data_IF_427702297128
#
_entry.id   IF_427702297128
#
_cell.length_a   1.000
_cell.length_b   1.000
_cell.length_c   1.000
_cell.angle_alpha   90.00
_cell.angle_beta   90.00
_cell.angle_gamma   90.00
#
_symmetry.space_group_name_H-M   'P 1'
#
loop_
_entity.id
_entity.type
_entity.pdbx_description
1 polymer ?
#
# COMPACT_ATOMS: atom_id res chain seq x y z
N UNK A 1 -1.67 -15.34 -8.92
CA UNK A 1 -0.23 -14.95 -9.40
C UNK A 1 0.19 -15.59 -10.73
N UNK A 2 1.23 -15.18 -10.88
CA UNK A 2 1.87 -16.04 -13.04
C UNK A 2 2.22 -17.33 -12.19
N UNK A 3 2.71 -17.77 -11.02
CA UNK A 3 3.16 -18.69 -10.74
C UNK A 3 2.08 -19.59 -9.86
N UNK A 4 2.20 -20.58 -9.75
CA UNK A 4 1.63 -21.33 -8.70
C UNK A 4 2.33 -21.28 -7.38
N UNK A 5 1.77 -21.67 -6.31
CA UNK A 5 2.35 -20.82 -4.74
C UNK A 5 1.99 -22.06 -4.00
N UNK A 6 2.98 -22.20 -3.17
CA UNK A 6 3.03 -23.23 -1.67
C UNK A 6 2.17 -22.04 -0.60
N UNK A 7 1.84 -23.04 0.30
CA UNK A 7 0.91 -21.73 1.47
C UNK A 7 2.37 -21.07 1.79
N UNK A 8 3.62 -21.21 2.06
CA UNK A 8 4.43 -20.58 2.60
C UNK A 8 4.99 -19.15 1.46
N UNK A 9 4.07 -19.26 0.27
CA UNK A 9 3.87 -17.99 -0.80
C UNK A 9 5.03 -18.39 -1.60
N UNK A 10 5.95 -19.50 -1.64
CA UNK A 10 6.63 -19.63 -2.49
C UNK A 10 6.68 -20.74 -4.21
N UNK A 11 7.19 -20.62 -4.67
CA UNK A 11 6.52 -20.92 -6.11
C UNK A 11 6.64 -22.91 -5.92
N UNK A 12 5.70 -22.94 -6.43
CA UNK A 12 5.88 -24.21 -6.93
C UNK A 12 7.02 -25.18 -7.70
N UNK A 13 7.46 -25.78 -7.83
CA UNK A 13 8.58 -26.21 -8.95
C UNK A 13 8.03 -27.67 -9.40
N UNK A 14 7.96 -27.79 -10.46
CA UNK A 14 8.10 -28.63 -11.36
C UNK A 14 9.38 -30.03 -11.48
N UNK A 15 9.20 -31.38 -11.81
CA UNK A 15 9.48 -32.69 -11.05
C UNK A 15 11.45 -31.40 -12.74
N UNK A 16 11.23 -30.88 -13.12
CA UNK A 16 12.82 -30.49 -13.68
C UNK A 16 13.48 -29.12 -12.90
N UNK A 17 12.66 -28.91 -11.81
CA UNK A 17 12.78 -27.39 -10.65
C UNK A 17 12.55 -26.16 -11.39
N UNK A 18 11.32 -25.70 -12.12
CA UNK A 18 10.77 -25.21 -13.17
C UNK A 18 9.81 -24.97 -12.02
N UNK A 19 9.70 -22.99 -11.86
CA UNK A 19 8.29 -22.61 -12.08
C UNK A 19 7.01 -23.21 -12.28
N UNK A 20 6.00 -23.47 -12.15
CA UNK A 20 4.44 -24.01 -12.21
C UNK A 20 3.81 -23.27 -12.86
N UNK A 21 3.51 -22.82 -13.87
CA UNK A 21 2.63 -21.20 -14.56
C UNK A 21 1.06 -21.51 -14.08
N UNK A 22 0.59 -20.49 -13.12
CA UNK A 22 -1.29 -20.77 -13.03
C UNK A 22 -1.71 -20.66 -13.92
N UNK A 23 -1.56 -20.02 -15.27
CA UNK A 23 -2.55 -19.45 -16.59
C UNK A 23 -1.70 -20.13 -18.04
N UNK A 24 -2.13 -20.35 -18.81
CA UNK A 24 -1.82 -20.07 -20.43
C UNK A 24 -2.89 -18.85 -21.01
N UNK A 25 -2.70 -18.67 -22.47
CA UNK A 25 -3.35 -18.19 -22.90
C UNK A 25 -4.94 -18.42 -22.79
N UNK A 26 -4.87 -20.04 -23.38
CA UNK A 26 -6.24 -20.02 -23.37
C UNK A 26 -7.39 -19.77 -21.26
N UNK A 27 -6.67 -20.11 -20.33
CA UNK A 27 -7.16 -19.26 -19.31
C UNK A 27 -7.34 -17.89 -19.38
N UNK A 28 -6.88 -17.30 -20.25
CA UNK A 28 -6.93 -15.85 -20.11
C UNK A 28 -8.16 -15.48 -20.98
N UNK A 29 -7.82 -16.26 -21.97
CA UNK A 29 -9.19 -16.04 -22.86
C UNK A 29 -11.04 -16.52 -22.54
N UNK A 30 -10.84 -17.28 -21.62
CA UNK A 30 -11.72 -17.89 -20.88
C UNK A 30 -12.33 -17.05 -20.13
N UNK A 31 -10.95 -16.61 -19.24
CA UNK A 31 -11.78 -15.75 -18.01
C UNK A 31 -12.26 -14.37 -18.67
N UNK A 32 -11.92 -14.15 -20.19
CA UNK A 32 -12.53 -12.78 -20.35
C UNK A 32 -13.35 -13.16 -21.20
N UNK A 33 -13.85 -14.25 -21.50
CA UNK A 33 -14.95 -14.30 -22.39
C UNK A 33 -16.42 -13.96 -20.80
N UNK A 34 -15.74 -14.27 -19.65
CA UNK A 34 -16.99 -13.48 -18.43
C UNK A 34 -16.81 -12.44 -18.08
N UNK A 35 -16.33 -11.32 -18.96
CA UNK A 35 -16.48 -10.46 -18.59
C UNK A 35 -17.13 -9.34 -19.89
N UNK A 36 -17.24 -10.40 -20.92
CA UNK A 36 -18.31 -9.96 -22.14
C UNK A 36 -19.58 -9.36 -21.54
N UNK A 37 -20.17 -8.11 -22.21
CA UNK A 37 -21.27 -7.94 -21.76
C UNK A 37 -21.33 -6.88 -21.01
N UNK A 38 -20.44 -7.07 -19.95
CA UNK A 38 -20.47 -5.46 -18.80
C UNK A 38 -20.24 -4.13 -19.75
N UNK A 39 -21.17 -3.23 -19.34
CA UNK A 39 -20.68 -1.68 -19.78
C UNK A 39 -20.96 -0.71 -18.79
N UNK A 40 -20.44 0.47 -19.46
CA UNK A 40 -21.13 1.70 -18.58
C UNK A 40 -22.39 1.71 -18.07
N UNK A 41 -22.94 2.20 -16.70
CA UNK A 41 -23.50 2.09 -15.81
C UNK A 41 -24.85 3.35 -16.39
N UNK A 42 -26.09 3.28 -16.81
CA UNK A 42 -27.31 4.22 -16.96
C UNK A 42 -26.60 4.98 -18.65
N UNK A 43 -26.00 4.22 -19.47
CA UNK A 43 -25.23 4.27 -20.86
C UNK A 43 -26.06 3.33 -21.19
N UNK A 44 -26.28 3.45 -22.29
CA UNK A 44 -27.07 3.00 -23.81
C UNK A 44 -25.38 1.83 -24.05
N UNK A 45 -25.74 0.46 -24.56
CA UNK A 45 -24.79 0.34 -24.90
C UNK A 45 -23.92 0.37 -26.70
N UNK A 46 -22.53 0.58 -26.31
CA UNK A 46 -22.08 1.47 -27.36
C UNK A 46 -21.57 3.32 -26.94
N UNK A 47 -22.56 3.81 -26.35
CA UNK A 47 -22.00 4.68 -25.41
C UNK A 47 -21.28 5.09 -23.77
N UNK A 48 -20.69 6.34 -23.60
CA UNK A 48 -20.20 6.29 -22.63
C UNK A 48 -18.72 6.57 -22.97
N UNK A 49 -17.91 6.25 -21.87
CA UNK A 49 -16.27 6.77 -22.12
C UNK A 49 -16.26 7.88 -21.26
N UNK A 50 -15.48 8.64 -22.11
CA UNK A 50 -14.60 9.71 -21.82
C UNK A 50 -15.94 10.77 -21.52
N UNK A 51 -17.02 10.46 -21.64
CA UNK A 51 -17.67 11.99 -21.32
C UNK A 51 -18.73 11.56 -20.58
N UNK A 52 -18.48 10.10 -20.01
CA UNK A 52 -19.09 9.89 -18.88
C UNK A 52 -18.36 10.16 -17.15
N UNK A 53 -19.17 11.30 -17.04
CA UNK A 53 -18.77 12.35 -15.60
C UNK A 53 -18.81 11.56 -14.50
N UNK A 54 -19.44 10.50 -14.82
CA UNK A 54 -20.86 9.89 -13.53
C UNK A 54 -19.91 8.30 -13.11
N UNK A 55 -19.31 8.62 -12.50
CA UNK A 55 -18.58 6.93 -12.12
C UNK A 55 -18.65 6.77 -11.13
N UNK A 56 -20.52 6.71 -10.55
CA UNK A 56 -20.56 6.36 -9.30
C UNK A 56 -22.05 5.36 -9.36
N UNK A 57 -22.58 5.31 -10.72
CA UNK A 57 -23.07 4.07 -11.42
C UNK A 57 -22.42 2.69 -12.08
N UNK A 58 -22.90 1.87 -11.00
CA UNK A 58 -21.99 0.47 -11.08
C UNK A 58 -22.07 -0.05 -12.84
N UNK A 59 -21.05 -0.37 -13.63
CA UNK A 59 -21.24 -1.06 -14.67
C UNK A 59 -22.44 -2.25 -14.70
N UNK A 60 -23.17 -2.25 -16.16
CA UNK A 60 -24.54 -3.10 -16.27
C UNK A 60 -23.98 -4.22 -17.10
N UNK A 61 -24.45 -5.21 -16.91
CA UNK A 61 -24.67 -6.38 -17.82
C UNK A 61 -26.06 -6.04 -19.00
N UNK A 62 -25.20 -6.36 -20.00
CA UNK A 62 -26.12 -6.27 -21.10
C UNK A 62 -25.90 -7.75 -21.94
N UNK A 63 -27.46 -8.17 -21.35
CA UNK A 63 -27.54 -9.91 -21.92
C UNK A 63 -27.69 -10.34 -23.35
N UNK A 64 -27.56 -9.62 -24.10
CA UNK A 64 -27.36 -9.95 -25.75
C UNK A 64 -25.75 -9.71 -26.06
N UNK A 65 -25.07 -9.29 -25.28
CA UNK A 65 -23.67 -9.04 -25.30
C UNK A 65 -22.47 -9.68 -24.51
N UNK A 66 -23.54 -10.58 -23.53
CA UNK A 66 -22.48 -11.43 -23.31
C UNK A 66 -22.09 -13.18 -23.90
N UNK A 67 -21.24 -13.90 -23.27
CA UNK A 67 -20.63 -15.06 -24.23
C UNK A 67 -21.35 -15.87 -23.02
N UNK A 68 -22.23 -16.42 -23.24
CA UNK A 68 -23.00 -17.65 -22.39
C UNK A 68 -22.42 -19.20 -22.72
N UNK A 69 -21.44 -19.38 -23.52
CA UNK A 69 -20.95 -20.64 -23.49
C UNK A 69 -20.23 -21.39 -22.32
N UNK A 70 -20.30 -22.29 -22.35
CA UNK A 70 -19.70 -23.22 -21.65
C UNK A 70 -17.76 -22.48 -21.03
N UNK A 71 -17.35 -22.09 -19.92
CA UNK A 71 -15.81 -21.44 -19.50
C UNK A 71 -15.37 -22.62 -19.05
N UNK A 72 -14.03 -22.07 -19.24
CA UNK A 72 -12.94 -23.45 -18.27
C UNK A 72 -11.43 -22.07 -17.83
N UNK A 73 -12.32 -22.43 -16.77
CA UNK A 73 -11.14 -21.38 -15.94
C UNK A 73 -10.01 -21.81 -15.06
N UNK A 74 -9.32 -21.55 -14.40
CA UNK A 74 -8.21 -22.09 -13.56
C UNK A 74 -8.37 -23.13 -13.01
N UNK A 75 -7.79 -24.02 -12.68
CA UNK A 75 -7.68 -25.28 -12.16
C UNK A 75 -8.51 -26.05 -12.73
N UNK A 76 -9.55 -26.15 -14.20
CA UNK A 76 -10.13 -26.56 -14.56
C UNK A 76 -11.58 -26.64 -14.14
N UNK A 77 -11.43 -25.19 -13.20
CA UNK A 77 -13.14 -25.04 -12.54
C UNK A 77 -13.70 -24.39 -13.94
N UNK A 78 -14.99 -25.40 -13.93
CA UNK A 78 -16.06 -25.08 -15.31
C UNK A 78 -16.95 -24.51 -14.51
N UNK A 79 -17.71 -23.30 -15.62
CA UNK A 79 -18.78 -22.36 -15.64
C UNK A 79 -19.21 -23.04 -16.58
N UNK A 80 -20.97 -23.46 -16.56
CA UNK A 80 -21.22 -23.90 -17.49
C UNK A 80 -22.50 -22.90 -18.31
N UNK A 81 -22.70 -23.44 -19.51
CA UNK A 81 -23.56 -22.83 -20.33
C UNK A 81 -25.21 -22.26 -20.01
N UNK A 82 -25.15 -21.11 -19.89
CA UNK A 82 -26.14 -20.58 -19.42
C UNK A 82 -27.50 -20.07 -20.64
N UNK A 83 -28.78 -19.91 -19.96
CA UNK A 83 -29.29 -18.85 -20.83
C UNK A 83 -29.04 -17.47 -20.79
N UNK A 84 -29.10 -16.96 -22.23
CA UNK A 84 -28.98 -15.01 -22.20
C UNK A 84 -29.88 -14.14 -21.36
N UNK A 85 -29.66 -14.32 -20.12
CA UNK A 85 -30.39 -13.27 -19.12
C UNK A 85 -28.91 -12.38 -18.34
N UNK A 86 -29.73 -11.04 -18.28
CA UNK A 86 -28.63 -10.23 -17.04
C UNK A 86 -28.37 -10.88 -16.02
N UNK A 87 -29.19 -11.58 -15.64
CA UNK A 87 -28.81 -12.28 -13.83
C UNK A 87 -27.76 -13.49 -14.31
N UNK A 88 -28.07 -14.03 -15.53
CA UNK A 88 -27.20 -15.60 -15.44
C UNK A 88 -25.42 -15.19 -16.04
N UNK A 89 -25.61 -13.52 -16.64
CA UNK A 89 -24.12 -12.78 -17.16
C UNK A 89 -23.68 -12.56 -15.72
N UNK A 90 -24.66 -11.72 -14.82
CA UNK A 90 -23.83 -11.74 -13.46
C UNK A 90 -23.16 -13.02 -12.72
N UNK A 91 -24.14 -13.94 -12.98
CA UNK A 91 -23.85 -15.43 -11.91
C UNK A 91 -22.17 -15.82 -13.01
N UNK A 92 -22.07 -15.53 -14.10
CA UNK A 92 -21.06 -16.16 -14.75
C UNK A 92 -19.67 -15.22 -14.09
N UNK A 93 -19.59 -14.24 -13.50
CA UNK A 93 -18.45 -12.74 -12.92
C UNK A 93 -18.90 -13.54 -11.68
N UNK A 94 -19.62 -14.19 -10.93
CA UNK A 94 -20.03 -14.59 -9.42
C UNK A 94 -18.66 -15.69 -9.50
N UNK A 95 -19.32 -16.72 -10.30
CA UNK A 95 -18.89 -18.28 -10.21
C UNK A 95 -16.50 -17.71 -10.93
N UNK A 96 -16.69 -16.84 -11.11
CA UNK A 96 -15.28 -16.73 -11.70
C UNK A 96 -14.53 -16.08 -10.53
N UNK A 97 -15.24 -15.08 -9.65
CA UNK A 97 -14.96 -14.17 -8.37
C UNK A 97 -14.65 -15.79 -7.85
N UNK A 98 -15.71 -16.86 -7.41
CA UNK A 98 -15.91 -17.63 -6.26
C UNK A 98 -14.26 -18.64 -6.86
N UNK A 99 -14.13 -19.02 -7.98
CA UNK A 99 -12.97 -19.44 -8.52
C UNK A 99 -11.88 -19.18 -7.95
N UNK A 100 -11.56 -17.78 -8.35
CA UNK A 100 -10.00 -17.01 -8.01
C UNK A 100 -10.52 -17.44 -6.70
N UNK A 101 -11.23 -16.64 -5.69
CA UNK A 101 -11.17 -16.66 -4.23
C UNK A 101 -10.91 -17.97 -3.45
N UNK A 102 -11.50 -19.44 -4.26
CA UNK A 102 -10.97 -20.46 -3.92
C UNK A 102 -9.60 -21.15 -4.22
N UNK A 103 -9.22 -20.42 -5.14
CA UNK A 103 -7.71 -20.87 -5.92
C UNK A 103 -7.08 -21.20 -4.62
N UNK A 104 -6.13 -22.06 -4.92
CA UNK A 104 -4.87 -22.27 -3.93
C UNK A 104 -3.50 -21.07 -3.56
N UNK A 105 -3.61 -20.65 -5.00
CA UNK A 105 -2.78 -19.30 -4.67
C UNK A 105 -3.70 -18.19 -3.99
N UNK A 106 -4.68 -18.12 -3.70
CA UNK A 106 -4.76 -16.80 -3.51
C UNK A 106 -4.47 -16.51 -1.74
N UNK A 107 -4.88 -17.33 -0.88
CA UNK A 107 -4.02 -17.17 0.29
C UNK A 107 -2.84 -16.97 0.41
N UNK A 108 -1.81 -17.58 0.11
CA UNK A 108 -0.23 -16.90 -0.07
C UNK A 108 0.32 -15.89 -0.59
N UNK A 109 -1.00 -15.53 -2.03
CA UNK A 109 -0.71 -14.00 -2.55
C UNK A 109 -0.93 -13.19 -1.74
N UNK A 110 -2.49 -13.17 -1.31
CA UNK A 110 -2.94 -11.98 -0.69
C UNK A 110 -2.43 -11.91 0.67
N UNK A 111 -2.17 -12.76 1.03
CA UNK A 111 -1.44 -13.14 2.44
C UNK A 111 0.31 -11.82 2.56
N UNK A 112 1.11 -12.34 1.38
CA UNK A 112 1.86 -12.03 1.69
C UNK A 112 1.78 -10.60 1.52
N UNK A 113 0.99 -10.10 -0.13
CA UNK A 113 0.92 -8.85 -0.06
C UNK A 113 0.65 -7.81 1.47
N UNK A 114 -0.18 -8.58 1.64
CA UNK A 114 -0.74 -7.44 2.87
C UNK A 114 0.56 -7.38 3.60
N UNK A 115 0.87 -8.67 4.27
CA UNK A 115 2.44 -8.46 4.98
C UNK A 115 3.13 -7.68 4.47
N UNK A 116 3.59 -7.27 3.30
CA UNK A 116 3.94 -6.36 2.57
C UNK A 116 3.61 -5.05 2.80
N UNK A 117 2.65 -4.72 2.61
CA UNK A 117 1.69 -3.13 2.81
C UNK A 117 1.94 -2.88 4.11
N UNK A 118 1.52 -3.60 5.22
CA UNK A 118 1.18 -3.74 6.63
C UNK A 118 2.58 -3.77 7.61
N UNK A 119 3.55 -4.61 7.58
CA UNK A 119 4.93 -4.78 7.94
C UNK A 119 6.13 -4.83 7.19
N UNK A 120 6.70 -5.53 6.54
CA UNK A 120 7.92 -5.60 5.96
C UNK A 120 7.77 -6.23 4.52
N UNK A 121 8.50 -5.65 3.40
CA UNK A 121 8.88 -5.91 2.22
C UNK A 121 8.98 -7.39 1.98
N UNK A 122 9.64 -7.90 2.70
CA UNK A 122 10.57 -9.06 3.05
C UNK A 122 10.04 -10.06 3.94
N UNK A 123 8.66 -10.66 4.06
CA UNK A 123 8.69 -11.28 5.17
C UNK A 123 8.82 -12.63 5.10
N UNK A 124 9.45 -13.29 5.86
CA UNK A 124 10.27 -15.00 5.82
C UNK A 124 9.06 -16.14 5.80
N UNK A 125 8.99 -16.83 4.57
CA UNK A 125 8.12 -17.81 4.02
C UNK A 125 7.44 -18.71 5.28
N UNK A 126 7.65 -18.95 6.55
CA UNK A 126 7.65 -18.98 7.69
C UNK A 126 6.08 -18.42 8.20
N UNK A 127 6.35 -17.03 7.97
CA UNK A 127 5.41 -15.59 8.15
C UNK A 127 4.29 -16.05 7.40
N UNK A 128 4.38 -16.02 6.11
CA UNK A 128 3.34 -16.01 4.70
C UNK A 128 3.01 -17.47 5.34
N UNK A 129 2.71 -18.31 5.34
CA UNK A 129 2.31 -19.65 5.62
C UNK A 129 1.24 -19.66 6.95
N UNK A 130 2.01 -18.51 7.86
CA UNK A 130 1.14 -18.49 9.37
C UNK A 130 -0.37 -17.99 9.00
N UNK A 131 0.23 -16.92 8.03
CA UNK A 131 -0.84 -15.90 7.57
C UNK A 131 -1.89 -16.17 6.60
N UNK A 132 -1.24 -17.16 5.18
CA UNK A 132 -2.39 -18.25 4.62
C UNK A 132 -3.32 -19.15 5.41
N UNK A 133 -2.85 -19.87 6.38
CA UNK A 133 -2.99 -20.74 7.18
C UNK A 133 -4.44 -19.89 7.49
N UNK A 134 -4.50 -18.78 8.24
CA UNK A 134 -5.66 -17.60 8.87
C UNK A 134 -6.61 -17.32 7.92
N UNK A 135 -5.62 -17.34 6.47
CA UNK A 135 -7.02 -16.40 5.46
C UNK A 135 -7.53 -18.10 4.81
N UNK A 136 -7.27 -19.31 5.19
CA UNK A 136 -7.93 -20.23 4.76
C UNK A 136 -8.89 -20.53 5.57
N UNK A 137 -8.81 -20.31 6.91
CA UNK A 137 -9.45 -20.35 8.14
C UNK A 137 -9.10 -19.79 8.87
N UNK A 138 -10.08 -18.66 9.80
CA UNK A 138 -10.32 -17.91 10.79
C UNK A 138 -10.15 -18.72 12.03
N UNK A 139 -10.29 -19.81 12.26
CA UNK A 139 -10.44 -20.63 12.79
C UNK A 139 -11.96 -20.63 13.76
N UNK A 140 -13.08 -20.06 13.05
CA UNK A 140 -14.41 -20.73 12.81
C UNK A 140 -14.99 -21.20 11.36
N UNK A 141 -14.26 -21.55 10.51
CA UNK A 141 -14.62 -22.50 9.38
C UNK A 141 -14.52 -20.96 8.15
N UNK A 142 -14.60 -19.74 8.18
CA UNK A 142 -14.92 -19.23 7.55
C UNK A 142 -13.31 -18.77 6.59
N UNK A 143 -13.13 -18.72 5.35
CA UNK A 143 -11.97 -18.63 4.69
C UNK A 143 -12.01 -16.69 4.10
N UNK A 144 -11.02 -16.22 4.04
CA UNK A 144 -11.38 -14.67 3.79
C UNK A 144 -11.67 -13.85 4.95
N UNK A 145 -11.26 -14.01 5.96
CA UNK A 145 -11.81 -13.42 7.09
C UNK A 145 -10.34 -11.98 6.91
N UNK A 146 -10.59 -10.90 6.45
CA UNK A 146 -9.56 -10.11 6.38
C UNK A 146 -9.11 -9.03 7.89
N UNK A 147 -10.24 -9.04 8.70
CA UNK A 147 -10.03 -8.55 10.20
C UNK A 147 -9.32 -9.58 10.90
N UNK A 148 -9.54 -11.12 10.23
CA UNK A 148 -8.87 -11.87 11.47
C UNK A 148 -7.08 -12.19 11.19
N UNK A 149 -7.34 -11.97 9.35
CA UNK A 149 -5.82 -11.75 8.48
C UNK A 149 -4.81 -10.65 9.23
N UNK A 150 -5.50 -9.20 9.21
CA UNK A 150 -4.67 -8.42 9.77
C UNK A 150 -4.49 -8.12 11.27
N UNK A 151 -5.62 -8.81 12.34
CA UNK A 151 -5.04 -9.43 13.52
C UNK A 151 -3.53 -10.38 13.42
N UNK A 152 -3.94 -10.90 12.54
CA UNK A 152 -2.76 -12.41 12.85
C UNK A 152 -1.34 -11.57 12.48
N UNK A 153 -1.41 -10.81 11.48
CA UNK A 153 -0.51 -10.35 10.84
C UNK A 153 0.22 -9.69 11.82
N UNK A 154 -0.46 -8.28 12.18
CA UNK A 154 -0.18 -7.16 13.40
C UNK A 154 0.63 -8.07 14.29
N UNK A 155 0.18 -9.02 15.18
CA UNK A 155 0.68 -9.95 15.97
C UNK A 155 1.47 -11.23 15.97
N UNK A 156 1.85 -11.34 14.47
CA UNK A 156 2.54 -12.22 14.63
C UNK A 156 3.91 -12.04 14.61
N UNK A 157 5.21 -13.02 15.76
CA UNK A 157 6.31 -12.95 16.09
C UNK A 157 7.52 -12.50 15.42
N UNK A 158 7.58 -12.15 14.12
CA UNK A 158 8.15 -11.68 13.35
C UNK A 158 7.88 -9.66 13.13
N UNK A 159 6.85 -9.50 13.22
CA UNK A 159 6.40 -8.32 13.81
C UNK A 159 6.42 -7.50 14.69
N UNK A 160 6.22 -8.55 16.03
CA UNK A 160 6.48 -7.76 17.56
C UNK A 160 7.47 -8.08 18.07
N UNK A 161 8.63 -8.95 17.98
CA UNK A 161 9.48 -9.65 18.91
C UNK A 161 10.97 -9.07 18.44
N UNK A 162 11.68 -8.12 18.75
CA UNK A 162 13.05 -7.22 18.44
C UNK A 162 13.83 -8.59 17.74
N UNK A 163 14.08 -9.45 18.10
CA UNK A 163 15.18 -10.84 17.40
C UNK A 163 14.43 -10.96 16.23
N UNK A 164 13.66 -10.61 15.35
CA UNK A 164 13.37 -10.92 14.08
C UNK A 164 13.34 -9.97 12.96
N UNK A 165 13.55 -8.30 13.87
CA UNK A 165 14.01 -7.11 13.29
C UNK A 165 15.19 -6.15 13.37
N UNK A 166 15.33 -6.69 15.03
CA UNK A 166 16.00 -5.50 15.12
C UNK A 166 17.78 -6.18 14.48
N UNK A 167 18.31 -5.51 13.99
CA UNK A 167 19.85 -5.60 13.07
C UNK A 167 19.66 -6.67 12.04
N UNK A 168 18.31 -7.09 11.86
CA UNK A 168 17.99 -7.55 10.18
C UNK A 168 17.95 -6.60 9.48
N UNK A 169 19.39 -7.01 8.17
CA UNK A 169 19.11 -5.80 7.04
C UNK A 169 17.99 -5.76 6.29
N UNK A 170 17.39 -7.19 5.80
CA UNK A 170 16.18 -7.24 5.38
C UNK A 170 14.60 -6.67 5.79
N UNK A 171 14.83 -6.73 6.76
CA UNK A 171 13.45 -6.38 7.69
C UNK A 171 12.92 -4.63 7.17
N UNK A 172 11.66 -4.72 7.69
CA UNK A 172 10.82 -3.25 7.35
C UNK A 172 10.95 -3.08 5.81
N UNK A 173 10.31 -1.80 5.59
CA UNK A 173 9.91 -1.20 4.45
C UNK A 173 9.74 0.36 4.42
N UNK A 174 10.09 0.28 3.24
CA UNK A 174 9.56 2.15 2.95
C UNK A 174 8.27 2.62 3.51
N UNK A 175 8.50 3.94 3.74
CA UNK A 175 6.97 4.12 3.99
C UNK A 175 6.48 4.66 3.03
N UNK A 176 5.63 4.69 2.73
CA UNK A 176 4.78 5.28 1.48
C UNK A 176 4.46 6.93 1.67
N UNK A 177 4.65 7.96 0.37
CA UNK A 177 4.43 9.21 0.44
C UNK A 177 3.75 9.37 1.51
N UNK A 178 2.21 8.77 1.41
CA UNK A 178 0.92 9.55 1.98
C UNK A 178 1.32 8.82 3.30
N UNK A 179 1.56 7.76 3.98
CA UNK A 179 2.27 7.16 5.41
C UNK A 179 2.96 8.50 6.06
N UNK A 180 3.91 8.73 5.21
CA UNK A 180 4.77 9.90 5.62
C UNK A 180 4.00 11.31 5.98
N UNK A 181 3.47 11.70 5.12
CA UNK A 181 2.72 12.86 5.22
C UNK A 181 1.68 12.71 5.94
N UNK A 182 0.75 11.68 6.11
CA UNK A 182 -0.57 11.12 7.51
C UNK A 182 0.60 11.45 9.01
N UNK A 183 1.86 10.71 9.10
CA UNK A 183 2.53 11.08 10.47
C UNK A 183 2.84 12.43 10.40
N UNK A 184 3.46 13.36 9.57
CA UNK A 184 3.39 14.56 10.13
C UNK A 184 2.04 15.23 10.28
N UNK A 185 0.74 14.79 9.11
CA UNK A 185 -0.68 15.38 9.73
C UNK A 185 -0.96 14.95 11.08
N UNK A 186 -0.42 13.89 11.64
CA UNK A 186 -0.75 13.54 12.97
C UNK A 186 -0.27 14.13 14.19
N UNK A 187 1.32 14.04 13.99
CA UNK A 187 2.51 15.17 14.76
C UNK A 187 1.76 16.02 14.83
N UNK A 188 0.96 17.05 14.11
CA UNK A 188 0.71 18.36 13.66
C UNK A 188 -0.89 18.47 13.48
N UNK A 189 -1.01 18.00 15.13
CA UNK A 189 -2.88 17.06 15.64
C UNK A 189 -3.94 18.07 14.22
N UNK A 190 -3.89 17.43 12.89
CA UNK A 190 -4.40 17.52 11.76
C UNK A 190 -6.07 17.48 12.15
N UNK A 191 -6.35 16.00 13.17
CA UNK A 191 -6.99 15.64 13.31
C UNK A 191 -8.18 16.42 14.64
N UNK A 192 -7.70 17.22 14.53
CA UNK A 192 -8.69 18.54 15.37
C UNK A 192 -9.34 19.32 14.68
N UNK A 193 -9.46 19.08 13.35
CA UNK A 193 -10.31 19.52 12.33
C UNK A 193 -11.01 18.36 11.65
N UNK A 194 -12.63 18.61 12.10
CA UNK A 194 -13.78 17.80 11.78
C UNK A 194 -14.09 17.68 10.43
N UNK A 195 -13.72 18.50 9.48
CA UNK A 195 -13.65 18.44 7.76
C UNK A 195 -11.93 18.31 7.57
N UNK A 196 -11.59 17.47 8.04
CA UNK A 196 -10.28 17.12 7.51
C UNK A 196 -10.52 16.50 6.09
N UNK A 197 -9.64 17.43 4.87
CA UNK A 197 -9.65 16.74 3.53
C UNK A 197 -8.48 16.51 2.95
N UNK A 198 -8.01 15.33 2.55
CA UNK A 198 -7.03 14.96 1.41
C UNK A 198 -7.08 16.00 -0.02
N UNK A 199 -7.02 17.30 -0.06
CA UNK A 199 -7.32 17.76 -1.31
C UNK A 199 -5.75 18.90 -1.90
N UNK A 200 -4.77 17.68 -2.76
CA UNK A 200 -4.17 18.47 -2.94
C UNK A 200 -3.91 19.15 -4.83
N UNK A 201 -5.01 19.11 -5.33
CA UNK A 201 -4.90 19.51 -6.72
C UNK A 201 -3.92 18.61 -7.49
N UNK A 202 -3.98 17.22 -7.19
CA UNK A 202 -2.77 16.71 -7.63
C UNK A 202 -1.40 17.25 -7.54
N UNK A 203 -1.18 18.13 -6.63
CA UNK A 203 0.72 18.51 -6.56
C UNK A 203 1.51 17.27 -5.48
N UNK A 204 0.87 17.29 -4.50
CA UNK A 204 0.96 15.83 -3.66
C UNK A 204 1.55 14.43 -4.61
N UNK A 205 0.53 14.40 -5.85
CA UNK A 205 0.64 13.03 -7.04
C UNK A 205 2.18 13.76 -7.28
N UNK A 206 2.59 14.86 -8.27
CA UNK A 206 3.24 15.71 -9.28
C UNK A 206 4.60 15.48 -8.00
N UNK A 207 4.67 15.10 -6.71
CA UNK A 207 5.96 15.13 -6.13
C UNK A 207 6.36 14.37 -5.32
N UNK A 208 5.34 13.06 -5.38
CA UNK A 208 5.44 12.13 -4.42
C UNK A 208 5.41 10.54 -5.77
N UNK A 209 4.51 11.26 -6.69
CA UNK A 209 3.92 9.45 -7.62
C UNK A 209 2.83 8.82 -7.21
N UNK A 210 2.34 9.31 -5.95
CA UNK A 210 1.31 8.46 -5.25
C UNK A 210 0.34 9.78 -4.38
N UNK A 211 -0.70 9.69 -4.42
CA UNK A 211 -2.01 10.24 -3.77
C UNK A 211 -3.08 9.76 -3.11
N UNK A 212 -4.27 9.78 -2.78
CA UNK A 212 -5.34 8.90 -2.30
C UNK A 212 -6.42 8.98 -3.50
N UNK A 213 -6.64 7.53 -3.49
CA UNK A 213 -7.47 7.69 -5.01
C UNK A 213 -6.93 7.53 -6.46
N UNK A 214 -5.55 8.09 -6.43
CA UNK A 214 -4.91 8.13 -7.38
C UNK A 214 -4.33 6.97 -8.62
N UNK A 215 -4.20 6.19 -7.95
CA UNK A 215 -3.62 4.64 -8.67
C UNK A 215 -3.65 4.99 -10.22
N UNK A 216 -2.10 4.66 -10.92
CA UNK A 216 -2.09 4.49 -12.31
C UNK A 216 -2.48 3.65 -12.88
N UNK A 217 -2.73 2.16 -11.86
CA UNK A 217 -3.60 0.80 -13.03
C UNK A 217 -4.36 0.32 -11.45
N UNK A 218 -4.85 -0.71 -12.22
CA UNK A 218 -5.58 -1.73 -10.75
C UNK A 218 -4.58 -2.40 -9.98
N UNK A 219 -3.13 -2.41 -10.26
CA UNK A 219 -2.17 -3.21 -9.24
C UNK A 219 -1.94 -2.00 -8.56
N UNK A 220 -2.32 -1.28 -8.25
CA UNK A 220 -1.59 -0.40 -7.21
C UNK A 220 -0.42 0.55 -8.27
N UNK A 221 0.20 1.44 -7.25
CA UNK A 221 1.52 3.00 -7.65
C UNK A 221 2.50 1.95 -7.64
N UNK A 222 2.68 0.78 -7.32
CA UNK A 222 3.90 0.09 -7.34
C UNK A 222 3.54 -1.19 -7.23
N UNK A 223 4.73 -2.23 -7.81
CA UNK A 223 4.61 -3.44 -7.83
C UNK A 223 5.17 -3.97 -6.66
N UNK A 224 4.66 -5.35 -6.48
CA UNK A 224 4.95 -5.73 -5.27
C UNK A 224 6.41 -6.65 -5.07
N UNK A 225 6.84 -7.39 -6.39
CA UNK A 225 7.77 -7.68 -7.08
C UNK A 225 9.14 -6.64 -7.14
N UNK A 226 8.35 -5.65 -6.84
CA UNK A 226 10.00 -4.46 -7.63
C UNK A 226 11.03 -4.31 -6.68
N UNK A 227 12.30 -4.96 -7.39
CA UNK A 227 13.63 -4.58 -6.69
C UNK A 227 14.42 -3.46 -7.36
N UNK A 228 14.49 -2.83 -6.11
CA UNK A 228 15.30 -1.55 -6.92
C UNK A 228 17.08 -1.92 -6.98
N UNK A 229 17.40 -1.06 -7.70
CA UNK A 229 18.86 -0.88 -8.21
C UNK A 229 19.89 -0.61 -6.53
N UNK A 230 21.02 -1.65 -6.42
CA UNK A 230 21.84 -1.77 -5.44
C UNK A 230 21.68 -2.99 -4.23
N UNK A 231 22.17 -2.46 -3.21
CA UNK A 231 21.80 -3.75 -2.32
C UNK A 231 20.87 -4.66 -2.16
N UNK A 232 19.56 -3.78 -1.98
CA UNK A 232 18.27 -5.06 -2.43
C UNK A 232 18.25 -5.84 -3.08
N UNK A 233 18.50 -5.62 -4.64
CA UNK A 233 18.91 -6.50 -5.70
C UNK A 233 19.53 -7.15 -5.98
N UNK A 234 21.25 -6.66 -5.06
CA UNK A 234 22.30 -7.86 -4.93
C UNK A 234 21.75 -8.57 -3.95
N UNK A 235 20.97 -8.76 -2.97
CA UNK A 235 20.91 -9.68 -2.09
C UNK A 235 19.04 -10.30 -2.40
N UNK A 236 19.18 -10.47 -3.51
CA UNK A 236 17.31 -10.78 -3.28
C UNK A 236 16.27 -10.44 -3.37
N UNK A 237 16.38 -9.13 -2.30
CA UNK A 237 15.44 -8.62 -1.62
C UNK A 237 14.45 -7.35 -2.95
N UNK A 238 13.38 -7.65 -2.16
CA UNK A 238 12.21 -6.84 -3.12
C UNK A 238 12.01 -5.31 -1.80
N UNK A 239 11.79 -4.05 -2.91
CA UNK A 239 11.54 -3.10 -1.91
C UNK A 239 10.44 -1.86 -2.82
N UNK A 240 9.02 -2.75 -3.03
CA UNK A 240 7.97 -2.25 -3.71
C UNK A 240 7.91 -0.46 -3.70
N UNK A 241 7.88 -0.11 -2.72
CA UNK A 241 7.65 1.59 -2.47
C UNK A 241 8.58 2.29 -3.44
N UNK A 242 10.13 1.61 -3.61
CA UNK A 242 11.29 2.12 -4.02
C UNK A 242 10.59 2.63 -5.47
N UNK A 243 9.87 1.69 -6.20
CA UNK A 243 9.42 1.53 -8.06
C UNK A 243 8.59 3.48 -8.03
N UNK A 244 8.67 4.06 -6.72
CA UNK A 244 8.08 5.67 -7.03
C UNK A 244 9.45 6.37 -6.34
N UNK A 245 10.90 6.20 -6.30
CA UNK A 245 11.74 7.06 -5.49
C UNK A 245 12.45 7.02 -6.62
N UNK A 246 12.65 7.74 -7.55
CA UNK A 246 13.47 8.08 -7.68
C UNK A 246 14.70 9.53 -7.84
N UNK A 247 15.36 9.78 -8.80
CA UNK A 247 15.96 11.20 -8.99
C UNK A 247 15.32 12.26 -8.60
N UNK A 248 14.12 12.30 -9.37
CA UNK A 248 13.19 13.53 -9.16
C UNK A 248 12.55 13.61 -7.63
N UNK A 249 11.73 12.54 -7.54
CA UNK A 249 10.89 12.36 -6.38
C UNK A 249 11.36 12.56 -5.36
N UNK A 250 12.71 12.01 -5.39
CA UNK A 250 13.88 11.88 -3.93
C UNK A 250 14.26 13.64 -3.73
N UNK A 251 13.94 14.28 -4.91
CA UNK A 251 14.04 16.31 -4.21
C UNK A 251 12.29 16.81 -3.90
N UNK A 252 11.98 15.93 -5.15
CA UNK A 252 10.37 17.23 -5.02
C UNK A 252 9.53 16.97 -3.31
N UNK A 253 9.75 15.16 -3.28
CA UNK A 253 8.76 15.11 -2.42
C UNK A 253 8.98 15.40 -0.57
N UNK A 254 10.55 15.45 -0.45
CA UNK A 254 11.01 16.71 0.90
C UNK A 254 10.22 17.63 1.19
N UNK A 255 10.46 18.31 -0.39
CA UNK A 255 10.13 19.68 -0.64
C UNK A 255 8.39 19.85 -0.09
N UNK A 256 7.73 18.32 -0.80
CA UNK A 256 6.26 18.60 -0.26
C UNK A 256 5.95 18.16 1.26
N UNK A 257 7.16 17.32 1.29
CA UNK A 257 7.01 17.15 2.91
C UNK A 257 7.16 18.42 3.88
N UNK A 258 8.37 19.32 3.76
CA UNK A 258 8.30 20.66 4.07
C UNK A 258 6.98 21.62 3.98
N UNK A 259 6.16 21.51 3.35
CA UNK A 259 5.08 22.60 3.11
C UNK A 259 4.00 21.84 3.81
N UNK A 260 3.65 20.41 3.95
CA UNK A 260 3.10 19.47 4.78
C UNK A 260 3.26 19.75 6.30
N UNK A 261 4.44 20.30 6.48
CA UNK A 261 5.03 20.21 8.37
C UNK A 261 4.98 22.21 8.39
N UNK A 262 5.11 22.90 7.37
CA UNK A 262 4.68 24.58 7.65
C UNK A 262 2.95 24.74 7.51
N UNK A 263 2.32 24.11 6.59
CA UNK A 263 0.68 24.82 6.01
C UNK A 263 -0.01 24.03 6.17
N UNK A 264 0.35 22.82 6.57
CA UNK A 264 -0.57 21.26 6.47
C UNK A 264 -1.13 21.12 5.31
N UNK A 265 -2.40 20.06 5.11
CA UNK A 265 -3.33 20.51 3.87
C UNK A 265 -4.04 21.61 3.30
N UNK A 266 -3.82 21.70 2.40
CA UNK A 266 -4.37 23.22 1.80
C UNK A 266 -4.64 23.41 0.44
N UNK A 267 -5.86 23.99 0.30
CA UNK A 267 -6.29 23.76 -1.19
C UNK A 267 -5.99 25.52 -1.50
N UNK A 268 -4.99 26.47 -1.94
CA UNK A 268 -5.18 28.09 -1.78
C UNK A 268 -6.16 28.73 -1.16
N UNK A 269 -7.38 29.38 -1.60
CA UNK A 269 -8.16 29.70 -0.80
C UNK A 269 -9.38 29.22 0.33
N UNK A 270 -9.52 28.11 -0.12
CA UNK A 270 -10.58 27.07 -0.30
C UNK A 270 -10.80 26.41 1.50
N UNK A 271 -9.25 25.52 1.41
CA UNK A 271 -8.94 24.92 2.34
C UNK A 271 -7.91 25.24 3.09
N UNK A 272 -7.50 24.75 4.27
CA UNK A 272 -6.56 25.30 5.10
C UNK A 272 -6.65 24.45 6.03
N UNK A 273 -5.59 23.43 6.50
CA UNK A 273 -5.53 22.73 7.65
C UNK A 273 -4.13 22.63 8.02
N UNK A 274 -3.91 24.10 8.93
CA UNK A 274 -2.67 24.30 9.49
C UNK A 274 -2.10 23.38 10.32
N UNK A 275 -0.79 22.96 10.77
CA UNK A 275 -0.46 21.96 11.65
C UNK A 275 -0.29 23.02 13.17
N UNK A 276 -0.44 22.01 14.13
CA UNK A 276 -0.81 22.47 15.33
C UNK A 276 0.55 21.68 16.12
N UNK A 277 1.56 21.96 16.41
CA UNK A 277 2.60 21.30 17.44
C UNK A 277 3.18 21.83 18.61
N UNK A 278 1.95 21.86 19.32
CA UNK A 278 2.10 22.91 20.25
C UNK A 278 2.79 21.73 21.71
N UNK A 279 2.18 20.47 21.18
CA UNK A 279 3.22 19.27 22.21
C UNK A 279 4.40 19.38 21.85
N UNK A 280 5.43 19.28 21.07
CA UNK A 280 6.53 19.43 20.41
C UNK A 280 7.27 20.75 20.63
N UNK A 281 6.24 22.01 20.48
CA UNK A 281 6.45 23.37 20.54
C UNK A 281 7.06 23.72 22.49
N UNK A 282 6.45 22.58 23.11
CA UNK A 282 6.52 22.70 24.61
C UNK A 282 8.26 22.25 24.76
N UNK A 283 8.46 21.61 23.91
CA UNK A 283 9.88 20.77 24.33
C UNK A 283 10.83 21.55 23.70
N UNK A 284 10.75 22.87 23.33
CA UNK A 284 11.81 23.35 21.73
C UNK A 284 12.86 24.22 23.08
N UNK A 285 12.42 24.28 24.31
CA UNK A 285 13.25 25.13 25.11
C UNK A 285 14.62 24.32 25.27
N UNK A 286 14.63 22.57 24.98
CA UNK A 286 15.77 22.40 24.49
C UNK A 286 15.76 21.23 23.52
N UNK A 287 16.95 21.49 22.57
CA UNK A 287 16.92 21.16 21.29
C UNK A 287 16.84 19.58 21.34
N UNK A 288 17.36 19.17 22.25
CA UNK A 288 18.29 17.39 22.62
C UNK A 288 16.48 16.42 22.49
N UNK A 289 15.86 17.35 24.33
CA UNK A 289 14.60 17.08 24.15
C UNK A 289 13.56 16.81 22.76
N UNK A 290 13.57 17.86 22.38
CA UNK A 290 13.03 17.69 21.01
C UNK A 290 13.22 17.27 20.08
N UNK A 291 14.35 16.89 19.80
CA UNK A 291 15.17 15.67 18.47
C UNK A 291 15.05 14.31 19.15
N UNK A 292 15.05 14.29 20.46
CA UNK A 292 14.43 12.36 21.19
C UNK A 292 13.39 12.63 20.96
N UNK A 293 12.46 13.25 21.00
CA UNK A 293 10.47 13.27 20.88
C UNK A 293 10.40 12.71 19.46
N UNK A 294 11.05 13.57 18.66
CA UNK A 294 11.18 13.43 16.90
C UNK A 294 11.43 12.21 16.86
N UNK A 295 12.55 11.63 17.05
CA UNK A 295 13.06 9.56 17.41
C UNK A 295 11.81 9.04 17.73
N UNK A 296 11.40 9.14 18.70
CA UNK A 296 10.29 8.15 19.63
C UNK A 296 9.29 8.70 18.22
N UNK A 297 8.71 9.55 17.86
CA UNK A 297 7.32 9.84 16.75
C UNK A 297 7.77 8.73 15.32
N UNK A 298 8.68 9.55 14.69
CA UNK A 298 9.14 9.68 14.02
C UNK A 298 9.86 8.09 13.18
N UNK A 299 10.92 7.58 14.33
CA UNK A 299 12.07 6.71 13.84
C UNK A 299 11.67 5.25 14.99
N UNK A 300 11.03 5.47 15.93
CA UNK A 300 10.46 5.05 16.42
C UNK A 300 11.56 4.57 17.93
N UNK A 301 12.44 5.72 18.27
CA UNK A 301 13.95 5.37 18.89
C UNK A 301 14.93 4.84 18.46
N UNK A 302 14.65 4.72 17.17
CA UNK A 302 15.43 3.86 16.92
C UNK A 302 17.15 5.02 15.14
N UNK A 303 16.60 6.21 15.94
CA UNK A 303 17.63 7.19 14.86
C UNK A 303 18.99 6.64 15.70
N UNK A 304 20.10 6.72 14.95
CA UNK A 304 21.12 6.80 14.62
C UNK A 304 21.49 7.83 15.79
N UNK A 305 22.73 8.17 16.46
CA UNK A 305 23.64 8.65 16.68
C UNK A 305 24.37 9.79 16.07
N UNK A 306 24.56 9.76 14.50
CA UNK A 306 25.27 10.49 13.44
C UNK A 306 24.22 11.20 12.92
N UNK A 307 22.84 10.58 12.55
CA UNK A 307 21.53 11.16 12.14
C UNK A 307 20.77 12.18 13.31
N UNK A 308 21.26 11.90 14.65
CA UNK A 308 20.20 12.74 15.64
C UNK A 308 21.63 13.89 16.32
N UNK A 309 22.75 13.71 15.73
CA UNK A 309 23.93 14.62 16.02
C UNK A 309 23.45 15.79 14.81
N UNK A 310 23.52 15.28 13.83
CA UNK A 310 23.00 16.21 12.53
C UNK A 310 21.89 16.79 12.08
N UNK A 311 20.88 16.34 12.81
CA UNK A 311 19.81 17.01 13.46
C UNK A 311 19.58 18.08 14.13
N UNK A 312 20.40 17.76 14.96
CA UNK A 312 20.57 18.61 16.91
C UNK A 312 21.36 20.11 15.87
N UNK A 313 22.38 19.60 15.13
CA UNK A 313 23.33 20.87 14.60
C UNK A 313 21.94 21.27 13.83
N UNK A 314 21.37 21.32 13.11
CA UNK A 314 20.33 22.44 12.09
C UNK A 314 19.50 22.66 13.20
N UNK A 315 19.32 22.20 13.89
CA UNK A 315 17.56 23.22 14.97
C UNK A 315 18.91 23.91 15.80
N UNK A 316 19.87 23.48 16.60
CA UNK A 316 20.64 25.06 16.81
C UNK A 316 20.93 25.82 16.28
N UNK A 317 20.82 26.09 15.26
CA UNK A 317 21.07 27.22 14.52
C UNK A 317 20.17 27.89 14.19
N UNK A 318 18.20 27.50 15.24
CA UNK A 318 17.29 28.07 14.63
C UNK A 318 17.53 28.58 16.08
N UNK A 319 17.54 30.27 16.39
CA UNK A 319 17.04 31.10 17.62
C UNK A 319 16.23 30.64 18.59
N UNK A 320 16.71 30.77 19.91
CA UNK A 320 15.64 29.76 21.11
C UNK A 320 14.20 30.38 21.22
N UNK A 321 14.30 31.72 20.79
CA UNK A 321 13.38 32.16 20.78
C UNK A 321 11.81 31.48 19.84
N UNK A 322 12.25 31.35 18.69
CA UNK A 322 11.57 30.84 17.14
C UNK A 322 11.04 29.34 17.88
N UNK A 323 9.94 28.65 18.59
CA UNK A 323 10.15 27.50 18.99
C UNK A 323 9.37 26.77 17.92
N UNK A 324 8.39 27.86 17.08
CA UNK A 324 7.78 26.99 16.28
C UNK A 324 8.88 26.16 14.90
N UNK A 325 9.45 27.10 14.54
CA UNK A 325 10.28 27.37 13.53
C UNK A 325 11.25 25.73 14.03
N UNK A 326 11.73 25.51 15.35
CA UNK A 326 12.61 24.80 15.86
C UNK A 326 11.68 23.19 15.36
N UNK A 327 10.63 23.53 16.05
CA UNK A 327 9.42 22.58 15.81
C UNK A 327 9.33 21.60 14.49
N UNK A 328 8.63 22.61 13.99
CA UNK A 328 8.70 22.38 11.77
C UNK A 328 10.22 21.56 11.67
N UNK A 329 11.07 22.81 11.95
CA UNK A 329 12.62 22.03 11.48
C UNK A 329 12.90 20.55 11.90
N UNK A 330 12.75 20.18 12.76
CA UNK A 330 12.57 18.82 13.47
C UNK A 330 11.62 17.85 13.01
N UNK A 331 10.29 18.04 13.32
CA UNK A 331 9.56 16.96 12.58
C UNK A 331 9.61 17.11 10.96
N UNK A 332 10.19 17.79 10.08
CA UNK A 332 10.67 17.57 8.81
C UNK A 332 11.80 16.71 8.94
N UNK A 333 13.29 17.23 9.66
CA UNK A 333 14.12 16.50 9.33
C UNK A 333 13.98 15.29 9.63
N UNK A 334 12.96 14.68 10.95
CA UNK A 334 12.68 13.18 11.29
C UNK A 334 12.05 12.31 10.58
N UNK A 335 10.96 13.07 9.91
CA UNK A 335 10.38 12.52 8.90
C UNK A 335 11.09 12.25 7.51
N UNK A 336 12.20 12.79 7.38
CA UNK A 336 13.02 12.46 6.17
C UNK A 336 14.45 12.29 6.42
N UNK A 337 14.60 11.64 7.45
CA UNK A 337 16.03 11.03 7.53
C UNK A 337 15.45 9.56 7.07
N UNK A 338 16.63 8.85 7.07
CA UNK A 338 16.59 7.48 6.95
C UNK A 338 15.66 6.41 7.72
N UNK A 339 16.26 6.64 9.29
CA UNK A 339 15.18 6.09 9.93
C UNK A 339 13.91 6.45 10.05
N UNK A 340 13.39 7.77 9.42
CA UNK A 340 11.82 7.94 9.83
C UNK A 340 11.18 7.66 8.27
N UNK A 341 12.18 7.69 6.89
CA UNK A 341 11.64 6.93 5.69
C UNK A 341 11.50 5.36 5.68
N UNK A 342 12.19 4.73 6.85
CA UNK A 342 11.45 3.29 6.72
C UNK A 342 10.86 3.09 8.13
N UNK A 343 10.05 2.19 7.56
CA UNK A 343 9.03 1.34 9.07
C UNK A 343 9.63 0.24 9.05
N UNK A 344 10.31 0.14 10.73
CA UNK A 344 10.75 -1.46 10.90
C UNK A 344 9.77 -1.84 12.62
#
# INVERSE_FOLDING_TARGET
GLWELNPDGTRKLDNSNQPIPTYGNGQITELARVFTGLWFGGQPWGSGGWSDDDSTVPMQMWAEKHDYGAKILLGGYTIPARAPTVENGLHDVDDALRSLFEHTNCAPFISKQLIQFLVTSNPSSNYVARISAVFANDGTGKRGNLAAVVKAILLDSEARDPRWYAGAPEFGRLKEPVQRAMAIARAGNLSRYTNLLWWTWGEFNSAAFQEPTYSPTVFNFFRPGYQPPGLLTQNGLVGPAFQIVDSYSSISFPNKLWEVTTEGLFEWGNYQFAPDYVELVAQAGSTAQLVDEANLIFCGGTMSAATRDNILAAINQVPSYDTTLRAQLVVYLAATCPEGAVQR
#
